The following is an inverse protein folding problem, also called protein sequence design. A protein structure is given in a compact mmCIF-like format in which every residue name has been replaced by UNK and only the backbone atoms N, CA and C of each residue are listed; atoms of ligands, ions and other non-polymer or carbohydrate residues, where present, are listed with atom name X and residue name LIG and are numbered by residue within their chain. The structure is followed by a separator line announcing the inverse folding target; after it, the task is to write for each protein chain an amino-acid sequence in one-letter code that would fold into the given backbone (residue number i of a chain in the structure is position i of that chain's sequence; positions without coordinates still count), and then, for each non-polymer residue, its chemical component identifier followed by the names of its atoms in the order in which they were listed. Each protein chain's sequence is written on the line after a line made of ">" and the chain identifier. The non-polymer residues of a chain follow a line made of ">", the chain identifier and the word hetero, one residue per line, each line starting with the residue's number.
data_IF_777025373388
#
_entry.id   IF_777025373388
#
_cell.length_a   1.000
_cell.length_b   1.000
_cell.length_c   1.000
_cell.angle_alpha   90.00
_cell.angle_beta   90.00
_cell.angle_gamma   90.00
#
_symmetry.space_group_name_H-M   'P 1'
#
loop_
_entity.id
_entity.type
_entity.pdbx_description
1 polymer ?
#
# COMPACT_ATOMS: atom_id res chain seq x y z
N UNK A 1 30.70 19.95 28.48
CA UNK A 1 29.62 19.55 28.47
C UNK A 1 29.25 18.62 26.96
N UNK A 2 29.29 17.83 27.11
CA UNK A 2 28.60 16.54 26.19
C UNK A 2 27.00 17.14 25.35
N UNK A 3 27.29 17.15 24.22
CA UNK A 3 26.13 17.61 23.37
C UNK A 3 25.80 16.10 23.04
N UNK A 4 24.38 16.33 23.37
CA UNK A 4 23.98 14.87 22.87
C UNK A 4 22.79 15.02 21.58
N UNK A 5 23.47 14.46 20.68
CA UNK A 5 22.37 13.87 19.18
C UNK A 5 21.35 13.49 19.30
N UNK A 6 20.49 14.79 18.83
CA UNK A 6 18.59 14.19 19.23
C UNK A 6 18.13 12.81 18.11
N UNK A 7 18.98 11.50 18.48
CA UNK A 7 18.46 10.90 17.59
C UNK A 7 17.18 9.81 18.00
N UNK A 8 16.35 9.63 17.02
CA UNK A 8 15.14 8.99 17.51
C UNK A 8 15.39 7.76 18.25
N UNK A 9 14.34 7.29 18.75
CA UNK A 9 14.42 6.11 20.05
C UNK A 9 14.43 4.71 19.15
N UNK A 10 15.89 4.64 18.36
CA UNK A 10 15.24 3.34 17.81
C UNK A 10 14.97 1.96 18.64
N UNK A 11 14.35 1.23 17.84
CA UNK A 11 13.64 -0.52 18.24
C UNK A 11 14.19 -0.84 19.22
N UNK A 12 15.41 -1.10 19.07
CA UNK A 12 16.41 -1.38 20.36
C UNK A 12 16.89 -1.19 21.76
N UNK A 13 16.42 0.38 21.61
CA UNK A 13 16.90 0.94 22.96
C UNK A 13 15.64 0.96 23.87
N UNK A 14 14.40 0.58 23.65
CA UNK A 14 13.21 0.79 23.94
C UNK A 14 12.84 -0.50 24.73
N UNK A 15 13.70 -1.95 24.73
CA UNK A 15 13.65 -3.24 25.72
C UNK A 15 14.41 -2.78 26.90
N UNK A 16 15.84 -2.00 26.39
CA UNK A 16 16.61 -2.05 27.87
C UNK A 16 16.34 -0.93 28.87
N UNK A 17 14.55 -0.14 28.60
CA UNK A 17 14.06 0.70 29.86
C UNK A 17 13.54 0.03 30.18
N UNK A 18 12.68 -0.97 30.36
CA UNK A 18 11.73 -1.91 30.81
C UNK A 18 12.81 -2.52 32.35
N UNK A 19 13.73 -3.30 32.15
CA UNK A 19 14.19 -3.89 33.27
C UNK A 19 15.07 -2.98 34.35
N UNK A 20 15.21 -1.82 34.08
CA UNK A 20 16.09 -0.28 34.78
C UNK A 20 14.12 -0.02 35.41
N UNK A 21 13.32 0.11 34.43
CA UNK A 21 11.88 0.69 35.40
C UNK A 21 11.42 -0.17 36.50
N UNK A 22 11.64 -1.48 36.49
CA UNK A 22 11.43 -2.74 36.94
C UNK A 22 12.09 -2.61 38.35
N UNK A 23 13.41 -2.24 38.13
CA UNK A 23 14.81 -2.35 39.04
C UNK A 23 14.47 -1.01 40.19
N UNK A 24 13.76 -0.30 39.73
CA UNK A 24 12.73 1.60 40.49
C UNK A 24 14.25 2.07 39.98
N UNK A 25 15.09 2.22 38.72
CA UNK A 25 15.36 3.01 38.39
C UNK A 25 14.73 4.75 38.01
N UNK A 26 15.33 5.91 38.95
CA UNK A 26 14.44 6.93 38.26
C UNK A 26 14.91 7.73 36.70
N UNK A 27 13.68 8.26 35.93
CA UNK A 27 13.66 8.29 34.70
C UNK A 27 15.07 8.93 34.01
N UNK A 28 16.10 9.98 34.84
CA UNK A 28 17.04 10.53 34.64
C UNK A 28 18.14 9.41 34.68
N UNK A 29 18.24 8.19 35.57
CA UNK A 29 19.42 7.41 35.47
C UNK A 29 18.83 6.56 34.11
N UNK A 30 17.67 6.15 33.66
CA UNK A 30 17.64 4.98 33.13
C UNK A 30 17.63 6.30 31.37
N UNK A 31 17.69 7.05 31.57
CA UNK A 31 17.81 7.83 30.06
C UNK A 31 19.77 8.29 30.08
N UNK A 32 20.32 8.47 31.00
CA UNK A 32 21.81 8.43 30.90
C UNK A 32 22.58 7.24 30.13
N UNK A 33 21.79 6.10 30.82
CA UNK A 33 21.67 4.52 30.66
C UNK A 33 21.63 4.35 29.16
N UNK A 34 20.56 4.31 28.44
CA UNK A 34 20.06 4.30 27.54
C UNK A 34 20.55 5.10 26.53
N UNK A 35 21.25 6.58 26.46
CA UNK A 35 21.78 7.38 25.93
C UNK A 35 20.75 8.19 25.18
N UNK A 36 19.22 8.64 25.63
CA UNK A 36 18.41 9.38 25.39
C UNK A 36 18.14 10.71 26.25
N UNK A 37 17.54 11.51 25.79
CA UNK A 37 16.55 12.57 26.33
C UNK A 37 15.95 12.23 27.50
N UNK A 38 15.87 12.63 28.72
CA UNK A 38 15.02 12.29 29.49
C UNK A 38 13.48 12.42 29.56
N UNK A 39 13.17 13.32 28.42
CA UNK A 39 11.71 14.18 28.03
C UNK A 39 11.14 12.85 27.15
N UNK A 40 11.74 12.32 26.25
CA UNK A 40 11.93 11.19 25.42
C UNK A 40 11.54 9.53 26.20
N UNK A 41 12.33 9.51 27.22
CA UNK A 41 12.35 7.85 27.72
C UNK A 41 11.14 8.44 28.85
N UNK A 42 10.61 9.51 29.64
CA UNK A 42 9.27 9.53 30.30
C UNK A 42 8.31 9.57 29.10
N UNK A 43 7.97 9.74 28.23
CA UNK A 43 6.98 9.71 26.68
C UNK A 43 6.93 8.06 26.39
N UNK A 44 8.06 7.50 26.21
CA UNK A 44 7.71 6.17 25.72
C UNK A 44 7.63 4.95 26.91
N UNK A 45 8.23 5.61 28.23
CA UNK A 45 7.26 4.72 29.59
C UNK A 45 6.14 4.97 30.30
N UNK A 46 5.34 5.89 29.63
CA UNK A 46 4.03 6.86 29.71
C UNK A 46 3.45 5.76 28.99
N UNK A 47 3.86 5.75 27.63
CA UNK A 47 3.52 5.13 26.68
C UNK A 47 3.18 3.32 26.82
N UNK A 48 3.88 2.92 27.53
CA UNK A 48 4.56 1.23 27.65
C UNK A 48 3.28 0.97 28.93
N UNK A 49 3.49 1.96 30.21
CA UNK A 49 2.39 1.89 31.02
C UNK A 49 0.86 1.90 30.40
N UNK A 50 0.54 2.12 29.57
CA UNK A 50 -0.69 2.14 29.40
C UNK A 50 -0.86 0.86 27.89
N UNK A 51 0.16 0.61 27.30
CA UNK A 51 -0.26 -0.15 26.21
C UNK A 51 0.16 -1.37 26.35
N UNK A 52 1.16 -1.47 27.55
CA UNK A 52 2.27 -2.81 27.25
C UNK A 52 2.80 -3.49 26.51
N UNK A 53 2.77 -2.94 25.76
CA UNK A 53 4.06 -2.89 24.46
C UNK A 53 4.80 -1.82 24.03
N UNK A 54 5.88 -2.20 23.98
CA UNK A 54 7.30 -1.51 23.82
C UNK A 54 7.55 -0.72 22.56
N UNK A 55 6.68 -1.26 21.85
CA UNK A 55 6.64 -1.02 20.47
C UNK A 55 4.73 -0.06 19.43
N UNK A 56 4.54 0.34 20.62
CA UNK A 56 3.19 0.70 20.04
C UNK A 56 3.25 2.26 19.99
N UNK A 57 3.31 2.37 18.39
CA UNK A 57 3.52 3.48 17.97
C UNK A 57 1.56 4.14 17.93
N UNK A 58 1.77 5.12 18.46
CA UNK A 58 0.16 5.94 17.89
C UNK A 58 0.21 5.85 16.39
N UNK A 59 -1.84 6.11 16.22
CA UNK A 59 -2.07 6.44 14.56
C UNK A 59 -1.38 7.72 14.64
N UNK A 60 -0.62 7.98 13.55
CA UNK A 60 -0.39 9.41 12.97
C UNK A 60 -1.00 10.13 12.22
N UNK A 61 -1.76 10.93 12.36
CA UNK A 61 -2.19 11.90 11.77
C UNK A 61 -1.72 12.16 9.85
N UNK A 62 -2.18 11.20 9.30
CA UNK A 62 -2.00 11.20 7.79
C UNK A 62 -2.31 12.19 7.54
N UNK A 63 -1.54 12.96 6.24
CA UNK A 63 -2.31 13.38 5.29
C UNK A 63 -4.06 13.33 5.05
N UNK A 64 -4.79 14.15 4.75
CA UNK A 64 -6.28 13.94 4.30
C UNK A 64 -5.83 13.47 2.82
N UNK A 65 -7.16 12.46 3.34
CA UNK A 65 -6.93 11.30 1.27
C UNK A 65 -7.58 12.61 0.59
N UNK A 66 -7.52 12.52 -1.08
CA UNK A 66 -7.87 13.28 -2.23
C UNK A 66 -9.49 12.45 -2.50
N UNK A 67 -9.32 11.40 -2.01
CA UNK A 67 -10.63 10.37 -2.25
C UNK A 67 -11.48 9.59 -1.16
N UNK A 68 -12.79 10.25 -1.04
CA UNK A 68 -13.91 9.48 0.11
C UNK A 68 -13.86 8.33 -0.51
N UNK A 69 -14.58 7.46 0.50
CA UNK A 69 -15.20 6.27 0.58
C UNK A 69 -16.53 6.12 -0.71
N UNK A 70 -16.98 7.21 -1.01
CA UNK A 70 -18.32 7.69 -1.53
C UNK A 70 -17.53 8.11 -2.57
N UNK A 71 -16.53 8.60 -2.94
CA UNK A 71 -16.42 8.86 -4.33
C UNK A 71 -15.68 7.36 -5.07
N UNK A 72 -15.09 6.22 -4.12
CA UNK A 72 -14.91 5.28 -4.64
C UNK A 72 -16.09 4.75 -5.20
N UNK A 73 -17.10 4.67 -3.89
CA UNK A 73 -18.27 3.88 -4.49
C UNK A 73 -19.18 4.30 -5.96
N UNK A 74 -18.88 5.46 -6.25
CA UNK A 74 -19.25 6.26 -7.55
C UNK A 74 -18.30 5.72 -8.59
N UNK A 75 -17.31 5.70 -7.85
CA UNK A 75 -16.22 5.21 -9.36
C UNK A 75 -16.41 3.93 -9.60
N UNK A 76 -16.74 3.00 -8.96
CA UNK A 76 -17.03 1.26 -8.87
C UNK A 76 -18.27 1.65 -9.54
N UNK A 77 -19.19 1.70 -9.02
CA UNK A 77 -20.78 2.18 -10.18
C UNK A 77 -20.20 2.10 -11.26
N UNK A 78 -19.35 3.45 -12.09
CA UNK A 78 -19.14 3.66 -13.42
C UNK A 78 -17.95 2.44 -13.89
N UNK A 79 -17.18 1.94 -12.73
CA UNK A 79 -16.36 0.96 -13.79
C UNK A 79 -17.22 -0.27 -14.22
N UNK A 80 -18.13 -0.86 -12.90
CA UNK A 80 -19.33 -1.94 -13.12
C UNK A 80 -20.15 -1.03 -14.27
N UNK A 81 -20.58 -0.60 -14.46
CA UNK A 81 -21.68 -0.24 -15.75
C UNK A 81 -20.88 0.12 -17.21
N UNK A 82 -19.15 0.26 -16.85
CA UNK A 82 -18.87 0.24 -17.95
C UNK A 82 -19.07 1.42 -18.79
N UNK A 83 -19.15 2.58 -18.17
CA UNK A 83 -19.12 3.77 -18.37
C UNK A 83 -18.11 4.42 -18.36
N UNK A 84 -17.04 4.00 -17.48
CA UNK A 84 -15.39 4.37 -17.15
C UNK A 84 -14.69 3.17 -16.97
N UNK A 85 -14.74 2.83 -17.93
CA UNK A 85 -13.32 1.13 -18.14
C UNK A 85 -12.12 1.36 -17.52
N UNK A 86 -11.48 2.63 -17.44
CA UNK A 86 -10.00 2.93 -17.14
C UNK A 86 -9.79 4.17 -16.48
N UNK A 87 -8.87 4.56 -15.52
CA UNK A 87 -8.92 5.31 -15.01
C UNK A 87 -8.35 7.07 -15.28
N UNK A 88 -8.01 6.84 -16.73
CA UNK A 88 -8.02 8.20 -17.69
C UNK A 88 -9.53 8.73 -17.64
N UNK A 89 -10.44 7.42 -18.23
CA UNK A 89 -11.95 8.15 -18.58
C UNK A 89 -12.86 8.70 -17.01
N UNK A 90 -12.12 7.66 -15.86
CA UNK A 90 -12.66 8.29 -14.80
C UNK A 90 -12.44 9.81 -14.39
N UNK A 91 -11.35 10.28 -14.92
CA UNK A 91 -10.70 11.26 -14.16
C UNK A 91 -11.58 11.97 -15.09
N UNK A 92 -11.89 12.27 -16.76
CA UNK A 92 -12.43 12.91 -17.23
C UNK A 92 -14.19 13.14 -17.07
N UNK A 93 -14.54 12.24 -16.86
CA UNK A 93 -16.08 12.13 -15.85
C UNK A 93 -16.08 12.71 -14.85
N UNK A 94 -15.47 12.54 -13.52
CA UNK A 94 -15.64 12.54 -12.12
C UNK A 94 -14.08 13.48 -11.47
N UNK A 95 -13.31 13.08 -11.77
CA UNK A 95 -12.19 13.34 -10.80
C UNK A 95 -11.18 14.38 -11.49
N UNK A 96 -11.76 15.79 -12.23
CA UNK A 96 -10.75 16.05 -13.42
C UNK A 96 -9.31 16.79 -12.65
N UNK A 97 -9.41 17.08 -11.17
CA UNK A 97 -8.33 17.54 -10.18
C UNK A 97 -7.38 16.19 -9.88
N UNK A 98 -7.63 15.14 -10.28
CA UNK A 98 -6.87 14.35 -9.89
C UNK A 98 -6.13 13.59 -11.51
N UNK A 99 -4.70 13.18 -10.62
CA UNK A 99 -4.26 12.39 -11.72
C UNK A 99 -4.72 10.81 -12.01
N UNK A 100 -4.38 10.71 -13.06
CA UNK A 100 -4.84 8.89 -13.29
C UNK A 100 -4.48 8.39 -12.38
N UNK A 101 -2.91 8.19 -12.41
CA UNK A 101 -2.44 7.42 -11.22
C UNK A 101 -3.05 7.61 -9.98
N UNK A 102 -3.42 8.59 -9.35
CA UNK A 102 -4.34 8.45 -8.23
C UNK A 102 -5.14 7.57 -7.95
N UNK A 103 -6.42 7.93 -9.52
CA UNK A 103 -7.29 7.50 -9.19
C UNK A 103 -7.27 5.79 -9.25
N UNK A 104 -5.96 5.60 -10.26
CA UNK A 104 -5.91 3.76 -10.40
C UNK A 104 -5.18 3.57 -9.04
N UNK A 105 -4.48 3.93 -8.41
CA UNK A 105 -4.25 3.59 -6.98
C UNK A 105 -5.02 3.25 -5.32
N UNK A 106 -5.92 3.98 -5.89
CA UNK A 106 -6.96 3.86 -4.86
C UNK A 106 -8.10 3.36 -5.69
N UNK A 107 -8.50 3.10 -6.59
CA UNK A 107 -9.57 2.36 -7.12
C UNK A 107 -8.65 0.62 -7.00
N UNK A 108 -7.74 0.14 -6.96
CA UNK A 108 -6.61 -0.93 -6.63
C UNK A 108 -7.04 -1.49 -5.62
N UNK A 109 -7.11 -0.23 -4.27
CA UNK A 109 -7.45 -0.64 -3.20
C UNK A 109 -9.10 -1.12 -2.83
N UNK A 110 -9.45 -1.03 -3.75
CA UNK A 110 -11.11 -2.07 -3.75
C UNK A 110 -11.14 -3.11 -4.10
N UNK A 111 -10.31 -3.57 -4.77
CA UNK A 111 -10.03 -5.00 -5.25
C UNK A 111 -11.13 -4.70 -7.22
N UNK A 112 -11.07 -3.34 -7.62
CA UNK A 112 -11.45 -3.53 -8.84
C UNK A 112 -10.30 -3.58 -10.08
N UNK A 113 -9.97 -4.40 -10.93
CA UNK A 113 -9.38 -4.75 -11.88
C UNK A 113 -9.83 -3.20 -12.92
N UNK A 114 -8.56 -2.74 -13.09
CA UNK A 114 -8.85 -1.16 -14.12
C UNK A 114 -8.67 -1.79 -15.57
N UNK A 115 -9.11 -2.39 -16.17
CA UNK A 115 -8.52 -3.03 -17.58
C UNK A 115 -8.24 -2.01 -18.41
N UNK A 116 -6.94 -2.06 -17.93
CA UNK A 116 -6.24 -1.11 -19.38
C UNK A 116 -6.57 -1.64 -20.58
N UNK A 117 -7.37 -0.54 -21.62
CA UNK A 117 -8.22 -1.17 -22.93
C UNK A 117 -6.63 -0.99 -23.47
N UNK A 118 -6.00 -1.72 -23.70
CA UNK A 118 -5.12 -2.04 -24.83
C UNK A 118 -5.61 -2.00 -26.34
N UNK A 119 -5.42 -0.71 -26.91
CA UNK A 119 -5.76 -0.36 -28.54
C UNK A 119 -5.56 -1.96 -29.06
N UNK A 120 -6.94 -2.01 -29.61
CA UNK A 120 -7.10 -3.51 -30.15
C UNK A 120 -6.55 -3.58 -31.61
N UNK A 121 -5.26 -3.95 -32.22
CA UNK A 121 -4.94 -3.86 -33.51
C UNK A 121 -6.51 -4.01 -34.37
N UNK A 122 -6.57 -2.99 -35.55
CA UNK A 122 -7.63 -3.27 -36.47
C UNK A 122 -7.20 -3.88 -37.29
N UNK A 123 -7.73 -5.20 -37.25
CA UNK A 123 -7.49 -6.57 -38.15
C UNK A 123 -8.76 -6.77 -38.94
N UNK A 124 -8.60 -6.24 -40.28
CA UNK A 124 -9.03 -5.87 -41.54
C UNK A 124 -10.05 -7.89 -41.62
N UNK A 125 -11.71 -7.74 -41.83
CA UNK A 125 -12.26 -9.17 -41.51
C UNK A 125 -11.63 -10.35 -42.19
N UNK A 126 -11.30 -9.87 -43.45
CA UNK A 126 -10.45 -11.23 -43.87
C UNK A 126 -8.95 -12.00 -42.81
N UNK A 127 -8.70 -10.81 -42.09
CA UNK A 127 -7.35 -11.27 -41.13
C UNK A 127 -8.04 -11.97 -40.05
N UNK A 128 -9.12 -11.14 -39.54
CA UNK A 128 -9.37 -11.87 -38.53
C UNK A 128 -10.46 -13.35 -38.59
N UNK A 129 -10.16 -13.90 -40.01
CA UNK A 129 -10.55 -15.50 -40.09
C UNK A 129 -8.98 -16.24 -40.58
N UNK A 130 -8.47 -15.50 -40.90
CA UNK A 130 -7.03 -16.06 -41.14
C UNK A 130 -6.17 -16.13 -39.37
N UNK A 131 -6.42 -14.87 -38.37
CA UNK A 131 -5.92 -15.48 -37.40
C UNK A 131 -6.62 -16.12 -36.27
N UNK A 132 -7.76 -16.42 -36.63
CA UNK A 132 -8.51 -17.56 -35.83
C UNK A 132 -8.27 -19.02 -36.20
N UNK A 133 -7.75 -19.17 -37.65
CA UNK A 133 -7.64 -20.34 -38.35
C UNK A 133 -5.51 -20.68 -37.53
N UNK A 134 -5.42 -19.40 -37.29
CA UNK A 134 -4.12 -19.47 -36.39
C UNK A 134 -3.94 -20.29 -35.35
N UNK A 135 -4.83 -19.49 -34.55
CA UNK A 135 -4.90 -19.52 -33.08
C UNK A 135 -5.56 -20.98 -32.58
N UNK A 136 -6.53 -22.19 -33.98
CA UNK A 136 -7.13 -23.34 -33.71
C UNK A 136 -6.12 -23.78 -34.31
N UNK A 137 -5.01 -23.67 -34.80
CA UNK A 137 -3.63 -24.74 -35.30
C UNK A 137 -2.88 -24.48 -34.36
N UNK A 138 -2.74 -23.71 -33.25
CA UNK A 138 -1.76 -23.56 -32.15
C UNK A 138 -2.22 -24.24 -30.60
N UNK A 139 -3.98 -24.41 -30.72
CA UNK A 139 -4.42 -25.21 -29.92
C UNK A 139 -4.14 -26.35 -30.23
N UNK A 140 -4.54 -26.85 -31.10
CA UNK A 140 -3.95 -28.20 -31.66
C UNK A 140 -3.01 -29.02 -31.57
N UNK A 141 -1.66 -27.91 -31.47
CA UNK A 141 -0.37 -28.36 -31.77
C UNK A 141 0.06 -28.67 -30.16
N UNK A 142 -0.57 -27.57 -29.20
CA UNK A 142 -0.36 -27.43 -27.84
C UNK A 142 -0.90 -29.14 -27.16
N UNK A 143 -1.99 -29.63 -27.81
CA UNK A 143 -2.70 -31.06 -27.47
C UNK A 143 -1.49 -32.14 -27.93
N UNK A 144 -1.16 -31.45 -29.00
CA UNK A 144 0.32 -32.48 -29.48
C UNK A 144 1.54 -32.67 -29.15
N UNK A 145 1.93 -31.63 -27.65
CA UNK A 145 3.28 -31.77 -26.89
C UNK A 145 2.70 -32.30 -25.57
N UNK A 146 1.35 -33.23 -25.44
CA UNK A 146 1.36 -32.97 -23.78
C UNK A 146 1.61 -34.73 -23.80
N UNK A 147 2.02 -35.45 -24.73
CA UNK A 147 2.16 -37.08 -25.11
C UNK A 147 3.80 -37.30 -24.78
N UNK A 148 4.76 -36.36 -25.07
CA UNK A 148 5.86 -36.49 -24.20
C UNK A 148 6.54 -36.33 -23.21
N UNK A 149 5.60 -36.97 -22.14
CA UNK A 149 5.78 -36.79 -21.03
C UNK A 149 5.57 -38.25 -19.99
N UNK A 150 6.38 -39.36 -20.56
CA UNK A 150 6.47 -40.78 -20.14
C UNK A 150 7.85 -40.78 -19.84
#
# INVERSE_FOLDING_TARGET
>A
MLTMSMTPSTSSKNPRMLPLDDQGHMAHAISTQVRMSTSQGRKIMLGLQKSHNLYTVGPKSGRPRKLDERDLYRAQHEIKSRRAPGATVLQCNMFLDMSPRTIERNVCKIDLPICVQCKKPYLLKKRWKLHREWLKAQEEKKDLEDWKTV
#
